data_IF_869119389048
#
_entry.id   IF_869119389048
#
_cell.length_a   1.000
_cell.length_b   1.000
_cell.length_c   1.000
_cell.angle_alpha   90.00
_cell.angle_beta   90.00
_cell.angle_gamma   90.00
#
_symmetry.space_group_name_H-M   'P 1'
#
loop_
_entity.id
_entity.type
_entity.pdbx_description
1 polymer ?
#
# COMPACT_ATOMS: atom_id res chain seq x y z
N UNK A 1 -2.66 22.77 16.24
CA UNK A 1 -2.31 22.20 15.14
C UNK A 1 -1.21 22.49 14.67
N UNK A 2 -0.15 21.80 14.56
CA UNK A 2 0.99 22.34 13.92
C UNK A 2 1.12 23.33 12.57
N UNK A 3 1.53 24.20 12.21
CA UNK A 3 1.34 25.10 10.92
C UNK A 3 2.08 24.30 10.15
N UNK A 4 3.25 23.37 10.18
CA UNK A 4 4.09 22.58 10.11
C UNK A 4 3.94 22.00 8.79
N UNK A 5 2.91 21.34 9.23
CA UNK A 5 1.50 20.73 8.25
C UNK A 5 1.00 21.51 7.03
N UNK A 6 0.91 22.78 7.51
CA UNK A 6 0.50 23.59 6.24
C UNK A 6 1.35 23.72 5.04
N UNK A 7 2.25 23.99 5.62
CA UNK A 7 3.86 23.95 4.44
C UNK A 7 4.52 23.03 4.03
N UNK A 8 3.93 21.65 4.13
CA UNK A 8 4.57 20.55 3.34
C UNK A 8 3.69 20.04 2.99
N UNK A 9 3.83 19.35 1.90
CA UNK A 9 2.72 18.47 1.00
C UNK A 9 3.34 17.13 2.05
N UNK A 10 1.55 16.72 1.84
CA UNK A 10 2.06 15.30 2.11
C UNK A 10 2.76 13.94 1.40
N UNK A 11 3.34 13.37 2.40
CA UNK A 11 4.23 12.64 1.84
C UNK A 11 4.50 11.30 2.88
N UNK A 12 5.49 10.10 2.62
CA UNK A 12 5.36 9.29 3.29
C UNK A 12 5.55 9.06 4.19
N UNK A 13 5.49 10.20 5.25
CA UNK A 13 5.25 10.10 6.89
C UNK A 13 4.21 10.43 7.66
N UNK A 14 3.17 10.51 6.39
CA UNK A 14 1.52 10.91 6.89
C UNK A 14 0.71 9.68 6.04
N UNK A 15 0.10 8.67 6.16
CA UNK A 15 -0.49 7.89 5.30
C UNK A 15 -1.40 7.22 6.18
N UNK A 16 -2.44 6.35 5.61
CA UNK A 16 -3.41 5.50 6.48
C UNK A 16 -3.31 4.57 5.80
N UNK A 17 -3.26 3.70 6.51
CA UNK A 17 -3.54 1.98 6.19
C UNK A 17 -4.73 1.14 6.23
N UNK A 18 -5.02 0.40 4.96
CA UNK A 18 -6.20 -0.85 5.02
C UNK A 18 -5.58 -2.23 5.17
N UNK A 19 -6.24 -2.75 5.89
CA UNK A 19 -6.00 -4.58 6.16
C UNK A 19 -7.15 -4.88 5.31
N UNK A 20 -7.03 -5.69 4.51
CA UNK A 20 -7.74 -6.40 3.49
C UNK A 20 -7.66 -7.73 3.82
N UNK A 21 -8.78 -8.30 3.77
CA UNK A 21 -9.03 -9.85 3.94
C UNK A 21 -8.61 -11.07 2.55
N UNK A 22 -8.40 -10.33 1.32
CA UNK A 22 -8.34 -11.32 0.39
C UNK A 22 -7.67 -10.28 -0.53
N UNK A 23 -7.02 -11.05 -2.03
CA UNK A 23 -6.61 -10.74 -2.60
C UNK A 23 -7.64 -9.36 -3.73
N UNK A 24 -9.30 -10.06 -3.45
CA UNK A 24 -9.89 -9.26 -4.24
C UNK A 24 -10.43 -8.04 -3.27
N UNK A 25 -10.03 -7.82 -2.12
CA UNK A 25 -10.62 -6.69 -1.31
C UNK A 25 -8.87 -5.84 -1.63
N UNK A 26 -8.24 -6.31 -1.62
CA UNK A 26 -6.59 -5.61 -2.34
C UNK A 26 -6.89 -4.96 -3.67
N UNK A 27 -7.72 -5.18 -4.56
CA UNK A 27 -7.47 -5.27 -5.78
C UNK A 27 -8.86 -3.86 -6.18
N UNK A 28 -9.69 -3.97 -5.72
CA UNK A 28 -10.79 -2.84 -5.24
C UNK A 28 -10.07 -1.76 -4.72
N UNK A 29 -9.64 -1.91 -3.51
CA UNK A 29 -8.79 -0.07 -2.66
C UNK A 29 -8.00 0.03 -3.54
N UNK A 30 -7.03 -0.71 -4.41
CA UNK A 30 -6.24 -0.37 -5.04
C UNK A 30 -6.51 0.42 -6.28
N UNK A 31 -7.43 -0.72 -6.90
CA UNK A 31 -8.08 0.35 -7.97
C UNK A 31 -8.78 1.62 -7.91
N UNK A 32 -9.87 1.95 -6.40
CA UNK A 32 -10.09 2.93 -6.20
C UNK A 32 -9.37 3.73 -6.04
N UNK A 33 -8.10 3.59 -5.28
CA UNK A 33 -8.02 4.84 -4.92
C UNK A 33 -6.50 5.26 -6.50
N UNK A 34 -6.02 4.34 -6.95
CA UNK A 34 -4.92 4.66 -8.18
C UNK A 34 -5.78 4.90 -9.45
N UNK A 35 -7.38 4.80 -9.42
CA UNK A 35 -7.52 5.24 -10.82
C UNK A 35 -7.46 6.94 -11.02
N UNK A 36 -7.21 7.69 -10.25
CA UNK A 36 -7.40 8.71 -10.39
C UNK A 36 -6.12 9.66 -9.78
N UNK A 37 -5.65 8.65 -8.88
CA UNK A 37 -4.20 8.47 -8.28
C UNK A 37 -3.19 8.51 -8.98
N UNK A 38 -1.71 7.67 -8.29
CA UNK A 38 -0.52 6.70 -8.83
C UNK A 38 -0.39 5.45 -7.92
N UNK A 39 0.24 4.71 -8.49
CA UNK A 39 0.61 3.67 -7.74
C UNK A 39 1.98 4.06 -7.19
N UNK A 40 2.65 3.53 -6.06
CA UNK A 40 3.84 3.65 -5.47
C UNK A 40 4.45 2.23 -5.52
N UNK A 41 5.11 1.93 -4.55
CA UNK A 41 5.73 0.71 -4.16
C UNK A 41 4.97 0.21 -2.89
N UNK A 42 5.28 -1.27 -2.84
CA UNK A 42 5.09 -2.33 -1.85
C UNK A 42 3.79 -2.02 -0.94
N UNK A 43 2.98 -1.82 -1.83
CA UNK A 43 1.52 -1.82 -1.51
C UNK A 43 0.92 -0.21 -1.18
N UNK A 44 1.56 0.57 -1.04
CA UNK A 44 1.50 1.87 -1.27
C UNK A 44 1.13 2.85 -2.50
N UNK A 45 0.30 3.26 -2.27
CA UNK A 45 -0.33 4.36 -3.44
C UNK A 45 -0.83 6.21 -2.75
N UNK A 46 -1.09 6.77 -4.04
CA UNK A 46 -1.20 7.88 -3.26
C UNK A 46 -2.82 7.97 -4.41
N UNK A 47 -3.69 8.92 -3.60
CA UNK A 47 -4.78 9.20 -3.97
C UNK A 47 -5.16 10.63 -4.89
N UNK A 48 -6.14 10.82 -5.44
CA UNK A 48 -6.31 11.80 -6.26
C UNK A 48 -6.08 13.04 -5.76
N UNK A 49 -6.34 12.60 -4.07
CA UNK A 49 -5.86 13.97 -2.82
C UNK A 49 -4.29 14.18 -2.76
N UNK A 50 -3.81 13.52 -3.09
CA UNK A 50 -2.56 13.28 -2.44
C UNK A 50 -2.35 12.68 -1.32
N UNK A 51 -2.80 11.81 -0.74
CA UNK A 51 -2.97 11.30 0.59
C UNK A 51 -2.38 9.44 0.15
N UNK A 52 -1.39 9.45 0.88
CA UNK A 52 -0.71 8.26 0.76
C UNK A 52 -1.23 7.44 1.46
N UNK A 53 -2.07 5.88 1.21
CA UNK A 53 -2.24 4.94 1.14
C UNK A 53 -1.63 3.39 1.28
N UNK A 54 -1.88 2.85 2.15
CA UNK A 54 -1.11 0.98 2.30
C UNK A 54 -2.41 0.63 2.18
N UNK A 55 -2.09 -0.27 1.14
CA UNK A 55 -3.41 -1.05 0.96
C UNK A 55 -2.43 -2.80 1.12
N UNK A 56 -2.72 -3.42 2.31
CA UNK A 56 -2.26 -4.53 2.71
C UNK A 56 -3.18 -5.65 3.22
N UNK A 57 -2.19 -7.26 3.08
CA UNK A 57 -3.40 -7.80 3.24
C UNK A 57 -3.28 -8.38 5.00
N UNK A 58 -4.20 -8.37 5.46
CA UNK A 58 -4.38 -8.81 6.58
C UNK A 58 -3.44 -9.60 7.49
N UNK A 59 -3.23 -10.69 6.84
CA UNK A 59 -1.50 -11.60 7.01
C UNK A 59 -0.39 -11.19 6.82
N UNK A 60 -0.55 -9.81 6.35
CA UNK A 60 1.04 -9.57 5.91
C UNK A 60 2.29 -10.27 6.55
N UNK A 61 2.30 -9.97 7.74
CA UNK A 61 3.24 -10.52 8.95
C UNK A 61 3.53 -12.07 8.77
N UNK A 62 2.63 -12.84 7.99
CA UNK A 62 2.46 -14.81 7.95
C UNK A 62 3.26 -14.20 6.23
N UNK A 63 2.97 -13.80 5.91
CA UNK A 63 3.55 -13.70 4.68
C UNK A 63 4.91 -13.04 4.43
N UNK A 64 5.15 -12.05 4.95
CA UNK A 64 6.80 -12.00 5.16
C UNK A 64 7.33 -12.83 6.21
N UNK A 65 7.25 -13.39 6.45
CA UNK A 65 8.30 -14.39 7.22
C UNK A 65 8.57 -15.48 6.56
N UNK A 66 7.98 -15.56 5.26
CA UNK A 66 8.67 -16.46 4.12
C UNK A 66 9.79 -15.75 3.53
N UNK A 67 10.88 -16.57 3.28
CA UNK A 67 12.00 -16.81 2.59
C UNK A 67 11.47 -15.71 1.18
N UNK A 68 12.26 -14.62 0.73
CA UNK A 68 12.50 -14.15 -0.58
C UNK A 68 10.83 -12.99 -0.28
N UNK A 69 10.42 -12.97 0.65
CA UNK A 69 9.41 -11.96 0.94
C UNK A 69 9.72 -10.75 0.80
N UNK A 70 10.70 -10.21 0.98
CA UNK A 70 10.76 -8.48 1.50
C UNK A 70 11.64 -8.35 -0.37
N UNK A 71 12.50 -9.36 -0.69
CA UNK A 71 12.74 -9.23 -2.43
C UNK A 71 11.40 -9.13 -3.25
N UNK A 72 9.86 -10.34 -2.85
CA UNK A 72 8.84 -10.14 -3.33
C UNK A 72 8.55 -8.51 -3.54
N UNK A 73 8.40 -8.33 -2.06
CA UNK A 73 7.81 -6.98 -1.65
C UNK A 73 8.05 -5.57 -2.21
N UNK A 74 9.60 -5.53 -2.39
CA UNK A 74 10.37 -4.21 -2.92
C UNK A 74 10.29 -4.86 -4.45
N UNK A 75 9.62 -5.58 -5.08
CA UNK A 75 9.02 -5.49 -7.16
C UNK A 75 7.81 -5.56 -6.84
N UNK A 76 7.37 -5.32 -5.58
CA UNK A 76 5.80 -5.34 -6.47
C UNK A 76 5.35 -3.88 -5.88
N UNK A 77 4.20 -3.36 -6.52
CA UNK A 77 3.44 -2.09 -7.16
C UNK A 77 2.30 -2.26 -5.88
N UNK A 78 1.25 -3.04 -6.60
CA UNK A 78 0.28 -3.69 -5.84
C UNK A 78 0.37 -4.34 -5.14
N UNK A 79 0.00 -5.22 -3.96
CA UNK A 79 0.59 -6.55 -3.62
C UNK A 79 -0.08 -7.36 -3.94
N UNK A 80 0.44 -8.68 -4.63
CA UNK A 80 -0.04 -10.18 -5.04
C UNK A 80 -0.03 -10.73 -3.85
N UNK A 81 -0.56 -11.54 -3.52
CA UNK A 81 -0.50 -12.13 -2.18
C UNK A 81 -0.18 -14.00 -2.94
N UNK A 82 -0.47 -13.79 -4.00
CA UNK A 82 0.11 -15.18 -5.09
C UNK A 82 1.11 -15.45 -5.00
N UNK A 83 2.12 -14.43 -5.32
CA UNK A 83 4.18 -14.17 -5.43
C UNK A 83 4.05 -14.57 -4.11
N UNK A 84 3.86 -14.45 -3.01
CA UNK A 84 4.23 -15.23 -1.78
C UNK A 84 4.30 -16.47 -1.09
N UNK A 85 3.05 -16.85 -2.32
CA UNK A 85 3.03 -18.04 -1.41
C UNK A 85 3.80 -19.28 -2.65
N UNK A 86 4.04 -18.75 -3.80
CA UNK A 86 4.50 -19.92 -4.29
C UNK A 86 6.53 -20.20 -3.89
#
# INVERSE_FOLDING_TARGET
MSTAIEHHPLNDAVSFMINCEDQNEIDIYWNYFTREGKESQCGWCIDKYGLRWQVLPKNLDELMSKPNSFKIMMNQKKIVIEEYLK
#
